data_IF_960310633902
#
_entry.id   IF_960310633902
#
_cell.length_a   1.000
_cell.length_b   1.000
_cell.length_c   1.000
_cell.angle_alpha   90.00
_cell.angle_beta   90.00
_cell.angle_gamma   90.00
#
_symmetry.space_group_name_H-M   'P 1'
#
loop_
_entity.id
_entity.type
_entity.pdbx_description
1 polymer ?
#
# COMPACT_ATOMS: atom_id res chain seq x y z
N UNK A 1 59.71 63.19 -48.50
CA UNK A 1 59.69 64.08 -47.11
C UNK A 1 58.84 65.51 -47.67
N UNK A 2 58.46 65.89 -46.48
CA UNK A 2 57.90 65.32 -45.16
C UNK A 2 56.06 65.45 -44.73
N UNK A 3 55.50 65.62 -43.97
CA UNK A 3 54.19 65.62 -43.39
C UNK A 3 53.78 67.21 -43.18
N UNK A 4 52.36 67.08 -43.84
CA UNK A 4 51.77 68.79 -42.95
C UNK A 4 50.16 68.62 -43.56
N UNK A 5 49.60 69.07 -42.91
CA UNK A 5 48.23 69.54 -42.95
C UNK A 5 46.88 69.01 -43.21
N UNK A 6 45.76 69.41 -42.28
CA UNK A 6 44.27 69.26 -42.65
C UNK A 6 43.87 70.56 -43.21
N UNK A 7 42.67 70.95 -43.46
CA UNK A 7 41.63 71.26 -43.33
C UNK A 7 40.09 71.33 -44.40
N UNK A 8 39.33 71.36 -44.04
CA UNK A 8 38.09 71.25 -44.86
C UNK A 8 37.71 72.56 -44.96
N UNK A 9 36.72 72.93 -45.37
CA UNK A 9 35.06 72.21 -45.87
C UNK A 9 34.73 72.19 -47.35
N UNK A 10 33.46 71.85 -47.47
CA UNK A 10 32.19 71.55 -48.43
C UNK A 10 32.57 71.94 -50.00
N UNK A 11 31.99 71.39 -50.26
CA UNK A 11 31.39 71.54 -51.10
C UNK A 11 30.05 70.19 -51.99
N UNK A 12 29.17 70.39 -52.12
CA UNK A 12 27.77 69.34 -53.07
C UNK A 12 27.94 69.87 -53.81
N UNK A 13 27.78 68.88 -54.64
CA UNK A 13 26.74 68.91 -56.16
C UNK A 13 26.82 67.41 -57.38
N UNK A 14 26.17 66.41 -57.21
CA UNK A 14 26.28 66.04 -58.65
C UNK A 14 26.59 65.05 -59.19
N UNK A 15 26.86 63.62 -59.33
CA UNK A 15 25.97 63.34 -60.40
C UNK A 15 25.58 61.83 -59.42
N UNK A 16 24.00 61.79 -59.80
CA UNK A 16 23.51 59.48 -59.72
C UNK A 16 23.56 58.88 -61.02
N UNK A 17 24.18 57.65 -61.15
CA UNK A 17 22.48 57.34 -61.23
C UNK A 17 23.11 55.90 -60.42
N UNK A 18 21.79 55.21 -59.72
CA UNK A 18 21.25 54.18 -59.50
C UNK A 18 22.36 52.89 -58.75
N UNK A 19 21.30 52.01 -57.77
CA UNK A 19 20.91 51.37 -57.82
C UNK A 19 19.85 50.48 -56.84
N UNK A 20 18.64 50.85 -57.14
CA UNK A 20 17.69 50.06 -56.50
C UNK A 20 17.43 49.89 -54.83
N UNK A 21 16.06 50.78 -54.62
CA UNK A 21 16.13 50.45 -52.70
C UNK A 21 15.57 49.17 -52.23
N UNK A 22 15.76 48.76 -51.08
CA UNK A 22 14.46 47.68 -50.60
C UNK A 22 13.34 48.23 -49.54
N UNK A 23 12.23 47.93 -50.31
CA UNK A 23 11.33 48.31 -49.42
C UNK A 23 10.80 47.07 -48.53
N UNK A 24 10.38 47.59 -47.16
CA UNK A 24 10.07 46.85 -46.11
C UNK A 24 8.97 45.34 -46.68
N UNK A 25 9.19 44.20 -45.80
CA UNK A 25 8.15 43.48 -45.77
C UNK A 25 8.01 42.64 -44.44
N UNK A 26 7.60 43.17 -43.49
CA UNK A 26 7.02 41.97 -42.36
C UNK A 26 6.39 41.34 -42.88
N UNK A 27 6.33 39.90 -42.80
CA UNK A 27 5.69 38.45 -42.74
C UNK A 27 5.96 37.77 -41.53
N UNK A 28 5.31 38.26 -40.07
CA UNK A 28 5.48 37.56 -39.10
C UNK A 28 4.19 36.68 -39.65
N UNK A 29 4.52 35.28 -40.45
CA UNK A 29 3.37 33.69 -40.07
C UNK A 29 3.54 33.36 -39.03
N UNK A 30 2.46 33.93 -38.46
CA UNK A 30 2.49 32.91 -37.24
C UNK A 30 2.37 31.47 -37.28
N UNK A 31 3.26 30.42 -36.61
CA UNK A 31 3.98 29.15 -36.78
C UNK A 31 2.30 28.27 -36.69
N UNK A 32 1.57 27.82 -37.70
CA UNK A 32 0.66 26.98 -37.18
C UNK A 32 1.03 26.16 -36.38
N UNK A 33 0.11 26.03 -35.17
CA UNK A 33 0.44 25.27 -34.20
C UNK A 33 -0.68 23.58 -34.72
N UNK A 34 0.50 22.59 -34.67
CA UNK A 34 0.61 21.63 -35.26
C UNK A 34 -0.45 20.98 -34.32
N UNK A 35 -1.76 20.84 -34.53
CA UNK A 35 -3.05 20.43 -33.51
C UNK A 35 -2.34 18.62 -33.90
N UNK A 36 -2.14 18.04 -32.84
CA UNK A 36 -1.69 16.31 -32.88
C UNK A 36 -3.23 16.39 -32.34
N UNK A 37 -3.71 14.98 -33.06
CA UNK A 37 -5.19 14.21 -32.93
C UNK A 37 -5.28 13.55 -31.59
N UNK A 38 -6.28 13.87 -30.89
CA UNK A 38 -6.62 13.66 -29.40
C UNK A 38 -6.46 12.40 -29.27
N UNK A 39 -6.28 11.79 -27.93
CA UNK A 39 -6.34 10.46 -27.42
C UNK A 39 -7.70 9.71 -27.71
N UNK A 40 -7.88 8.45 -27.83
CA UNK A 40 -9.45 7.64 -27.91
C UNK A 40 -10.45 8.59 -26.56
N UNK A 41 -11.26 8.65 -27.15
CA UNK A 41 -12.15 9.42 -25.67
C UNK A 41 -12.77 8.38 -24.99
N UNK A 42 -13.15 6.98 -25.37
CA UNK A 42 -13.22 5.88 -24.49
C UNK A 42 -11.76 5.15 -23.94
N UNK A 43 -10.71 5.00 -24.66
CA UNK A 43 -9.56 4.51 -23.74
C UNK A 43 -9.26 5.73 -22.44
N UNK A 44 -9.83 6.80 -22.55
CA UNK A 44 -9.70 7.81 -21.47
C UNK A 44 -10.46 7.71 -20.40
N UNK A 45 -11.72 7.46 -21.20
CA UNK A 45 -13.12 6.72 -20.58
C UNK A 45 -12.80 5.91 -19.26
N UNK A 46 -12.25 4.51 -20.16
CA UNK A 46 -11.97 3.40 -19.49
C UNK A 46 -10.51 4.01 -18.00
N UNK A 47 -9.81 4.61 -18.61
CA UNK A 47 -9.18 5.20 -17.55
C UNK A 47 -9.70 5.69 -16.55
N UNK A 48 -10.55 6.44 -16.40
CA UNK A 48 -11.54 7.22 -15.53
C UNK A 48 -12.06 6.31 -14.74
N UNK A 49 -12.82 5.05 -15.17
CA UNK A 49 -13.54 4.06 -14.86
C UNK A 49 -12.49 3.64 -13.58
N UNK A 50 -11.48 2.82 -14.02
CA UNK A 50 -10.88 2.50 -13.49
C UNK A 50 -9.91 3.11 -12.28
N UNK A 51 -9.55 4.61 -12.42
CA UNK A 51 -9.15 5.34 -11.58
C UNK A 51 -10.35 5.70 -10.08
N UNK A 52 -11.76 5.52 -10.81
CA UNK A 52 -12.72 5.84 -9.81
C UNK A 52 -13.19 4.35 -9.01
N UNK A 53 -12.83 3.02 -9.21
CA UNK A 53 -12.63 1.56 -9.00
C UNK A 53 -11.44 1.67 -7.82
N UNK A 54 -10.76 2.22 -8.25
CA UNK A 54 -9.08 2.16 -7.33
C UNK A 54 -9.30 3.43 -6.36
N UNK A 55 -10.15 4.68 -6.27
CA UNK A 55 -10.76 5.54 -5.34
C UNK A 55 -11.04 5.11 -4.60
N UNK A 56 -12.81 4.32 -5.06
CA UNK A 56 -13.53 3.72 -3.96
C UNK A 56 -12.84 2.26 -3.41
N UNK A 57 -11.97 1.75 -3.43
CA UNK A 57 -11.14 0.86 -2.84
C UNK A 57 -10.24 1.28 -1.78
N UNK A 58 -9.74 2.53 -2.28
CA UNK A 58 -8.72 2.89 -1.44
C UNK A 58 -9.37 3.76 -0.48
N UNK A 59 -10.81 3.78 -0.54
CA UNK A 59 -11.41 4.78 0.29
C UNK A 59 -11.89 3.92 2.18
N UNK A 60 -12.54 3.03 0.86
CA UNK A 60 -12.64 1.72 2.05
C UNK A 60 -11.50 1.16 2.94
N UNK A 61 -10.30 0.93 2.37
CA UNK A 61 -9.37 0.75 3.09
C UNK A 61 -8.61 1.95 4.29
N UNK A 62 -8.82 2.99 3.41
CA UNK A 62 -8.90 3.77 4.72
C UNK A 62 -9.62 4.44 5.61
N UNK A 63 -11.10 3.94 5.39
CA UNK A 63 -11.93 3.78 6.31
C UNK A 63 -11.40 2.88 6.97
N UNK A 64 -11.25 1.73 6.93
CA UNK A 64 -10.76 0.27 8.13
C UNK A 64 -9.80 0.66 8.90
N UNK A 65 -8.80 1.32 8.66
CA UNK A 65 -7.46 1.43 8.72
C UNK A 65 -7.57 2.04 9.55
N UNK A 66 -8.46 3.65 9.47
CA UNK A 66 -8.52 4.73 10.15
C UNK A 66 -9.24 4.42 11.61
N UNK A 67 -10.79 3.51 11.30
CA UNK A 67 -11.56 3.03 12.37
C UNK A 67 -11.44 2.09 13.18
N UNK A 68 -9.81 1.47 12.96
CA UNK A 68 -9.44 0.00 13.59
C UNK A 68 -11.00 -1.01 13.08
N UNK A 69 -11.53 -0.41 11.65
CA UNK A 69 -12.13 -1.73 11.70
C UNK A 69 -11.84 -3.11 11.16
N UNK A 70 -12.70 -4.49 11.30
CA UNK A 70 -12.59 -5.40 10.57
C UNK A 70 -12.55 -5.64 8.91
N UNK A 71 -11.21 -5.63 8.24
CA UNK A 71 -10.94 -5.84 6.82
C UNK A 71 -12.03 -6.86 6.33
N UNK A 72 -13.17 -6.41 5.38
CA UNK A 72 -13.57 -7.99 4.74
C UNK A 72 -12.31 -8.74 3.39
N UNK A 73 -11.92 -9.74 3.82
CA UNK A 73 -10.74 -10.41 3.47
C UNK A 73 -11.12 -11.92 2.95
N UNK A 74 -11.39 -12.46 1.98
CA UNK A 74 -11.51 -14.03 2.22
C UNK A 74 -10.32 -15.21 2.12
N UNK A 75 -9.38 -14.15 1.65
CA UNK A 75 -7.87 -14.80 1.91
C UNK A 75 -7.52 -14.67 3.12
N UNK A 76 -7.10 -15.25 4.20
CA UNK A 76 -6.11 -15.21 5.62
C UNK A 76 -5.46 -14.37 4.95
N UNK A 77 -4.69 -13.01 5.79
CA UNK A 77 -3.64 -12.30 5.45
C UNK A 77 -3.66 -10.75 5.20
N UNK A 78 -4.73 -10.43 4.60
CA UNK A 78 -5.04 -8.63 4.28
C UNK A 78 -4.60 -8.11 5.69
N UNK A 79 -5.20 -8.55 6.71
CA UNK A 79 -5.13 -7.87 8.13
C UNK A 79 -4.34 -7.36 8.41
N UNK A 80 -3.38 -8.40 8.27
CA UNK A 80 -1.05 -8.13 8.62
C UNK A 80 -0.66 -7.61 7.75
N UNK A 81 -1.13 -7.60 6.41
CA UNK A 81 -0.16 -6.54 5.13
C UNK A 81 -0.74 -5.50 5.93
N UNK A 82 -1.92 -4.66 5.58
CA UNK A 82 -2.62 -3.43 6.04
C UNK A 82 -1.62 -2.87 7.38
N UNK A 83 -1.81 -4.09 8.52
CA UNK A 83 -1.46 -3.35 9.71
C UNK A 83 0.37 -3.14 10.13
N UNK A 84 1.02 -4.10 8.27
CA UNK A 84 2.49 -4.09 8.74
C UNK A 84 2.67 -2.75 8.75
N UNK A 85 4.52 -2.44 8.55
CA UNK A 85 4.91 -0.87 8.53
C UNK A 85 4.88 -0.72 7.28
N UNK A 86 4.87 -1.31 6.14
CA UNK A 86 4.34 -1.16 4.50
C UNK A 86 3.37 -0.28 4.24
N UNK A 87 1.83 -0.59 5.77
CA UNK A 87 0.63 -0.18 4.78
C UNK A 87 0.68 1.22 5.50
N UNK A 88 1.63 1.94 6.12
CA UNK A 88 1.69 3.31 6.56
C UNK A 88 2.75 4.31 6.27
N UNK A 89 2.68 5.27 5.47
CA UNK A 89 3.48 6.12 4.90
C UNK A 89 3.60 7.65 5.55
N UNK A 90 4.69 8.11 6.37
CA UNK A 90 5.06 8.96 6.74
C UNK A 90 3.80 9.05 7.88
N UNK A 91 3.82 7.82 8.76
CA UNK A 91 2.57 7.54 10.14
C UNK A 91 1.23 7.74 9.37
N UNK A 92 1.10 7.87 7.99
CA UNK A 92 -0.57 7.77 7.91
C UNK A 92 -0.82 6.84 7.12
N UNK A 93 -2.01 6.58 6.91
CA UNK A 93 -2.19 4.77 6.22
C UNK A 93 -1.92 5.31 4.69
N UNK A 94 -1.42 4.46 4.24
CA UNK A 94 -0.90 3.86 2.60
C UNK A 94 -2.22 4.28 2.01
N UNK A 95 -3.10 4.13 2.30
CA UNK A 95 -4.26 3.98 1.35
C UNK A 95 -5.00 5.39 1.23
N UNK A 96 -4.67 6.42 2.45
CA UNK A 96 -5.24 7.84 1.97
C UNK A 96 -4.28 8.25 0.62
N UNK A 97 -2.83 7.95 0.63
CA UNK A 97 -2.32 8.27 -0.94
C UNK A 97 -2.95 7.72 -2.09
N UNK A 98 -2.66 6.14 -2.00
CA UNK A 98 -3.79 5.42 -3.11
C UNK A 98 -5.39 6.37 -2.94
N UNK A 99 -5.88 6.74 -2.21
CA UNK A 99 -7.10 7.38 -2.51
C UNK A 99 -6.74 8.86 -2.98
N UNK A 100 -5.78 9.45 -2.89
CA UNK A 100 -5.36 10.94 -3.43
C UNK A 100 -4.96 10.72 -4.80
N UNK A 101 -3.91 9.77 -5.22
CA UNK A 101 -3.60 9.41 -6.22
C UNK A 101 -4.53 8.72 -7.48
N UNK A 102 -5.78 8.17 -7.08
CA UNK A 102 -6.58 7.74 -7.95
C UNK A 102 -7.37 8.90 -8.19
N UNK A 103 -7.98 9.25 -7.51
CA UNK A 103 -8.51 10.36 -6.94
C UNK A 103 -7.98 12.19 -8.45
N UNK A 104 -6.87 12.03 -8.23
CA UNK A 104 -6.24 13.42 -9.33
C UNK A 104 -5.93 12.68 -10.38
N UNK A 105 -5.83 11.23 -10.61
CA UNK A 105 -5.84 10.98 -12.24
C UNK A 105 -7.35 10.51 -12.89
N UNK A 106 -8.16 10.12 -12.25
CA UNK A 106 -9.40 10.76 -12.65
C UNK A 106 -10.28 11.65 -12.28
N UNK A 107 -9.78 12.65 -12.29
CA UNK A 107 -9.43 14.71 -12.28
C UNK A 107 -9.35 14.16 -13.27
N UNK A 108 -7.75 14.37 -13.78
CA UNK A 108 -7.13 14.61 -14.87
C UNK A 108 -8.00 13.83 -16.30
N UNK A 109 -8.27 12.81 -16.00
CA UNK A 109 -9.10 11.80 -17.27
C UNK A 109 -10.28 12.44 -17.08
N UNK A 110 -11.38 13.33 -16.34
CA UNK A 110 -11.92 13.99 -16.56
C UNK A 110 -11.75 15.36 -17.30
N UNK A 111 -10.69 16.13 -16.67
CA UNK A 111 -10.21 17.31 -17.30
C UNK A 111 -10.19 16.97 -18.65
N UNK A 112 -9.51 15.90 -19.06
CA UNK A 112 -8.78 15.91 -20.55
C UNK A 112 -10.34 15.10 -21.24
N UNK A 113 -11.15 14.72 -21.30
CA UNK A 113 -12.39 14.20 -21.94
C UNK A 113 -13.09 15.94 -22.13
N UNK A 114 -12.91 17.10 -21.12
CA UNK A 114 -13.56 18.28 -21.21
C UNK A 114 -12.91 19.25 -22.30
N UNK A 115 -11.83 19.28 -21.63
CA UNK A 115 -10.72 19.92 -22.96
C UNK A 115 -10.62 19.56 -24.15
N UNK A 116 -10.79 17.67 -24.04
CA UNK A 116 -11.09 17.59 -26.14
C UNK A 116 -12.00 17.87 -26.23
N UNK A 117 -13.51 18.10 -26.03
CA UNK A 117 -14.92 18.60 -26.43
C UNK A 117 -14.48 20.50 -26.67
N UNK A 118 -13.64 20.98 -26.64
CA UNK A 118 -13.47 22.22 -26.32
C UNK A 118 -11.92 22.71 -27.46
N UNK A 119 -12.26 23.21 -28.68
CA UNK A 119 -11.52 23.59 -29.31
C UNK A 119 -10.65 25.01 -29.65
N UNK A 120 -11.35 25.44 -28.55
CA UNK A 120 -10.49 26.56 -28.18
C UNK A 120 -8.90 26.47 -27.50
N UNK A 121 -8.42 27.61 -27.85
CA UNK A 121 -6.77 27.72 -27.20
C UNK A 121 -6.54 27.81 -25.91
N UNK A 122 -7.99 27.72 -25.41
CA UNK A 122 -7.72 27.63 -23.65
C UNK A 122 -8.07 25.71 -23.29
N UNK A 123 -9.09 25.07 -24.34
CA UNK A 123 -9.09 24.01 -24.47
C UNK A 123 -7.74 23.01 -24.86
N UNK A 124 -6.93 23.57 -25.52
CA UNK A 124 -5.74 23.01 -26.04
C UNK A 124 -4.65 23.07 -24.86
N UNK A 125 -4.73 24.05 -23.91
CA UNK A 125 -3.92 24.44 -23.02
C UNK A 125 -4.01 23.24 -22.11
N UNK A 126 -5.28 23.34 -21.99
CA UNK A 126 -6.00 22.54 -20.84
C UNK A 126 -5.86 20.92 -21.02
N UNK A 127 -6.14 20.13 -22.09
CA UNK A 127 -5.54 18.87 -22.89
C UNK A 127 -4.03 18.57 -22.51
N UNK A 128 -2.96 19.40 -22.59
CA UNK A 128 -1.64 19.29 -22.73
C UNK A 128 -1.48 18.96 -20.81
N UNK A 129 -2.00 20.01 -20.08
CA UNK A 129 -1.88 19.96 -18.57
C UNK A 129 -2.49 18.39 -18.14
N UNK A 130 -3.74 17.87 -18.89
CA UNK A 130 -4.26 16.95 -18.55
C UNK A 130 -3.95 15.94 -18.99
N UNK A 131 -3.20 15.95 -20.09
CA UNK A 131 -2.32 14.94 -20.43
C UNK A 131 -1.02 14.36 -19.42
N UNK A 132 -0.31 15.80 -19.58
CA UNK A 132 1.04 15.47 -18.45
C UNK A 132 0.28 14.87 -16.99
N UNK A 133 -0.41 15.28 -16.39
CA UNK A 133 -0.95 15.29 -15.44
C UNK A 133 -1.88 13.56 -15.08
N UNK A 134 -1.83 13.34 -16.32
CA UNK A 134 -2.02 11.65 -16.46
C UNK A 134 -0.89 10.59 -16.41
N UNK A 135 -0.30 11.19 -17.23
CA UNK A 135 1.30 10.27 -17.70
C UNK A 135 1.57 10.68 -16.03
N UNK A 136 1.53 11.56 -15.37
CA UNK A 136 2.87 11.57 -14.47
C UNK A 136 1.70 10.91 -12.87
N UNK A 137 0.85 10.99 -12.87
CA UNK A 137 -0.45 10.15 -12.08
C UNK A 137 -0.61 8.67 -12.34
N UNK A 138 -0.39 8.09 -13.41
CA UNK A 138 -0.60 6.89 -13.71
C UNK A 138 1.09 6.27 -13.72
N UNK A 139 2.01 6.98 -14.36
CA UNK A 139 3.46 6.74 -13.49
C UNK A 139 3.74 6.12 -12.23
N UNK A 140 2.93 7.17 -11.42
CA UNK A 140 3.28 6.86 -9.81
C UNK A 140 2.80 5.81 -9.40
N UNK A 141 1.48 5.40 -10.09
CA UNK A 141 0.67 4.19 -9.56
C UNK A 141 1.25 3.29 -10.08
N UNK A 142 1.47 3.34 -11.30
CA UNK A 142 2.51 2.19 -11.21
C UNK A 142 3.70 1.65 -11.03
N UNK A 143 3.96 2.31 -10.17
CA UNK A 143 5.37 2.66 -9.37
C UNK A 143 5.12 2.49 -8.24
N UNK A 144 4.30 2.62 -7.59
CA UNK A 144 3.83 2.05 -6.24
C UNK A 144 3.03 0.87 -6.17
N UNK A 145 2.47 0.91 -6.89
CA UNK A 145 1.67 -0.76 -7.15
C UNK A 145 3.43 -1.88 -7.47
N UNK A 146 4.08 -1.34 -8.23
CA UNK A 146 5.40 -2.85 -8.76
C UNK A 146 6.84 -2.51 -7.12
N UNK A 147 6.46 -1.34 -6.25
CA UNK A 147 7.32 -1.13 -5.07
C UNK A 147 6.96 -2.46 -4.43
N UNK A 148 5.15 -2.17 -3.96
CA UNK A 148 3.93 -2.94 -3.02
C UNK A 148 3.89 -3.85 -3.72
N UNK A 149 3.79 -4.58 -4.65
CA UNK A 149 4.27 -5.58 -5.00
C UNK A 149 5.83 -7.04 -4.69
N UNK A 150 6.32 -5.91 -4.75
CA UNK A 150 8.09 -6.31 -4.78
C UNK A 150 8.06 -6.76 -2.84
N UNK A 151 7.36 -6.03 -2.38
CA UNK A 151 7.95 -5.49 -0.95
C UNK A 151 6.84 -6.65 -0.88
N UNK A 152 5.72 -7.21 -0.94
CA UNK A 152 4.55 -8.47 -0.15
C UNK A 152 5.53 -9.74 -0.90
N UNK A 153 5.58 -9.69 -1.70
CA UNK A 153 6.95 -11.30 -2.07
C UNK A 153 8.28 -11.80 -1.35
N UNK A 154 8.86 -10.16 -1.21
CA UNK A 154 10.36 -10.53 -0.60
C UNK A 154 10.28 -10.09 0.87
N UNK A 155 9.37 -9.58 1.52
CA UNK A 155 9.30 -9.00 3.35
C UNK A 155 8.15 -9.57 3.58
N UNK A 156 7.45 -9.65 3.13
CA UNK A 156 5.70 -10.14 3.18
C UNK A 156 5.72 -12.01 3.31
N UNK A 157 6.85 -12.39 2.75
CA UNK A 157 6.57 -13.76 2.44
C UNK A 157 5.64 -14.42 1.12
N UNK A 158 4.52 -13.62 0.46
CA UNK A 158 3.95 -13.65 -0.16
C UNK A 158 2.54 -13.91 0.15
N UNK A 159 2.04 -13.12 1.60
CA UNK A 159 0.85 -13.24 2.27
C UNK A 159 -0.13 -12.81 1.06
N UNK A 160 -1.26 -13.86 1.14
CA UNK A 160 -2.41 -13.46 0.11
C UNK A 160 -2.79 -12.30 0.48
N UNK A 161 -3.00 -11.12 0.17
CA UNK A 161 -3.95 -9.92 0.03
C UNK A 161 -4.73 -9.48 -0.89
N UNK A 162 -5.41 -10.60 -1.20
CA UNK A 162 -6.64 -9.89 -2.27
C UNK A 162 -6.71 -8.29 -2.35
N UNK A 163 -6.85 -7.26 -1.60
CA UNK A 163 -6.93 -5.38 -2.05
C UNK A 163 -5.86 -5.14 -2.58
N UNK A 164 -4.60 -6.07 -2.50
CA UNK A 164 -3.45 -5.34 -2.53
C UNK A 164 -2.98 -5.76 -4.28
N UNK A 165 -3.65 -7.24 -4.20
CA UNK A 165 -3.58 -7.63 -6.14
C UNK A 165 -4.90 -6.64 -6.82
N UNK A 166 -6.61 -6.58 -6.55
CA UNK A 166 -6.78 -5.77 -7.24
C UNK A 166 -6.31 -4.30 -7.32
N UNK A 167 -5.66 -3.89 -6.40
CA UNK A 167 -5.28 -2.29 -6.64
C UNK A 167 -4.28 -2.22 -7.83
N UNK A 168 -3.31 -4.01 -7.92
CA UNK A 168 -2.29 -4.15 -8.41
C UNK A 168 -2.58 -4.00 -9.85
N UNK A 169 -3.87 -4.59 -10.42
CA UNK A 169 -4.53 -5.13 -11.25
C UNK A 169 -5.01 -3.77 -11.79
N UNK A 170 -5.86 -2.98 -11.11
CA UNK A 170 -5.95 -1.58 -11.39
C UNK A 170 -5.16 -0.51 -12.12
N UNK A 171 -3.74 -0.31 -11.21
CA UNK A 171 -3.01 0.06 -11.58
C UNK A 171 -1.96 -0.33 -13.17
N UNK A 172 -2.06 -1.52 -13.11
CA UNK A 172 -1.88 -1.64 -14.62
C UNK A 172 -2.58 -1.89 -15.52
N UNK A 173 -3.72 -2.21 -15.36
CA UNK A 173 -4.95 -2.24 -16.41
C UNK A 173 -4.92 -0.03 -16.90
N UNK A 174 -4.66 0.52 -16.29
CA UNK A 174 -4.73 1.90 -16.36
C UNK A 174 -3.52 2.46 -17.03
N UNK A 175 -2.15 1.47 -16.52
CA UNK A 175 -1.17 1.90 -17.23
C UNK A 175 -1.25 0.81 -19.10
N UNK A 176 -1.64 0.22 -18.99
CA UNK A 176 -1.77 -0.59 -20.48
C UNK A 176 -2.77 0.23 -21.33
N UNK A 177 -3.70 0.63 -20.80
CA UNK A 177 -4.86 1.92 -21.51
C UNK A 177 -4.41 2.44 -22.11
N UNK A 178 -3.83 3.32 -20.85
CA UNK A 178 -3.41 4.72 -21.25
C UNK A 178 -2.00 5.02 -22.03
N UNK A 179 -1.28 4.13 -21.72
CA UNK A 179 0.10 3.76 -22.89
C UNK A 179 -0.45 3.28 -24.25
N UNK A 180 -1.12 2.40 -24.13
CA UNK A 180 -1.64 1.98 -25.78
C UNK A 180 -2.69 3.00 -26.36
N UNK A 181 -3.06 4.07 -25.83
CA UNK A 181 -3.55 5.39 -26.56
C UNK A 181 -2.73 6.58 -26.73
N UNK A 182 -1.54 6.94 -26.39
CA UNK A 182 -0.42 7.45 -26.69
C UNK A 182 0.13 7.11 -28.18
N UNK A 183 0.70 8.14 -28.46
CA UNK A 183 1.52 8.48 -30.25
C UNK A 183 2.63 8.52 -29.76
N UNK A 184 3.71 7.82 -30.56
CA UNK A 184 5.08 8.02 -30.23
C UNK A 184 5.65 9.22 -30.18
N UNK A 185 5.24 10.04 -30.62
CA UNK A 185 5.65 11.53 -30.34
C UNK A 185 5.04 12.55 -28.91
N UNK A 186 3.75 12.03 -28.35
CA UNK A 186 3.13 12.21 -27.20
C UNK A 186 3.96 10.62 -25.94
N UNK A 187 4.85 9.94 -26.38
CA UNK A 187 5.51 9.55 -25.81
C UNK A 187 6.74 10.08 -25.59
N UNK A 188 7.38 10.20 -26.26
CA UNK A 188 8.43 11.55 -26.33
C UNK A 188 8.40 12.98 -25.39
N UNK A 189 7.55 13.54 -25.85
CA UNK A 189 6.82 14.85 -24.91
C UNK A 189 6.52 14.61 -23.69
N UNK A 190 5.41 13.35 -23.19
CA UNK A 190 5.26 13.62 -22.08
C UNK A 190 6.32 12.28 -21.73
N UNK A 191 7.12 11.53 -21.28
CA UNK A 191 8.30 10.67 -21.26
C UNK A 191 8.70 11.58 -20.02
N UNK A 192 8.79 12.86 -19.76
CA UNK A 192 10.18 13.24 -18.66
C UNK A 192 8.89 13.63 -17.38
N UNK A 193 7.99 13.93 -17.55
CA UNK A 193 7.28 13.97 -16.62
C UNK A 193 6.37 12.45 -15.79
N UNK A 194 6.86 11.78 -16.75
CA UNK A 194 6.10 10.47 -16.19
C UNK A 194 6.90 9.54 -15.73
N UNK A 195 8.57 9.74 -16.15
CA UNK A 195 9.84 9.68 -15.41
C UNK A 195 10.05 10.13 -14.00
N UNK A 196 9.57 11.40 -14.22
CA UNK A 196 10.37 12.69 -12.94
C UNK A 196 8.98 11.74 -11.35
N UNK A 197 7.70 11.80 -12.33
CA UNK A 197 6.56 11.14 -11.43
C UNK A 197 7.29 9.85 -10.65
N UNK A 198 7.23 8.85 -11.29
CA UNK A 198 8.01 7.77 -11.17
C UNK A 198 9.09 8.10 -10.30
N UNK A 199 10.26 8.95 -10.33
CA UNK A 199 10.94 8.84 -9.52
C UNK A 199 10.79 9.53 -8.05
N UNK A 200 10.31 10.69 -8.50
CA UNK A 200 9.67 11.27 -7.27
C UNK A 200 9.07 10.06 -6.59
N UNK A 201 7.87 9.59 -6.90
CA UNK A 201 6.87 8.69 -6.00
C UNK A 201 8.52 7.67 -5.22
N UNK A 202 9.06 6.56 -5.93
CA UNK A 202 10.09 5.67 -5.89
C UNK A 202 10.39 6.62 -4.51
N UNK A 203 11.37 7.59 -4.53
CA UNK A 203 11.76 8.33 -3.53
C UNK A 203 11.63 8.79 -2.21
N UNK A 204 10.10 9.04 -2.49
CA UNK A 204 8.75 9.52 -1.92
C UNK A 204 8.31 8.12 -0.63
N UNK A 205 8.49 7.06 -1.44
CA UNK A 205 8.09 5.84 -0.39
C UNK A 205 9.48 5.23 -0.09
N UNK A 206 10.24 5.68 -0.49
CA UNK A 206 11.63 5.47 -0.03
C UNK A 206 12.27 5.99 1.54
N UNK A 207 11.68 6.94 1.67
CA UNK A 207 11.75 7.91 2.88
C UNK A 207 10.93 7.99 3.69
N UNK A 208 9.80 7.33 3.50
CA UNK A 208 8.68 7.47 4.22
C UNK A 208 8.97 5.98 4.72
N UNK A 209 9.20 5.00 4.03
CA UNK A 209 9.46 3.54 4.86
C UNK A 209 10.46 3.64 5.90
N UNK A 210 10.43 2.19 6.44
CA UNK A 210 11.44 2.10 7.49
C UNK A 210 13.02 1.39 6.59
N UNK A 211 13.88 2.11 6.76
CA UNK A 211 15.24 1.65 5.52
C UNK A 211 16.87 1.52 6.74
N UNK A 212 17.30 1.09 7.00
CA UNK A 212 19.00 1.25 7.25
C UNK A 212 19.19 2.97 7.40
N UNK A 213 19.49 3.38 8.73
CA UNK A 213 19.48 4.84 9.15
C UNK A 213 18.56 5.74 9.19
N UNK A 214 17.11 5.48 8.60
CA UNK A 214 16.02 5.99 8.80
C UNK A 214 15.49 6.75 9.97
N UNK A 215 16.30 6.05 11.18
CA UNK A 215 15.93 6.57 12.63
C UNK A 215 14.71 5.73 12.69
N UNK A 216 13.64 4.78 11.92
CA UNK A 216 12.84 4.29 12.10
C UNK A 216 12.94 3.16 12.94
N UNK A 217 11.31 2.23 13.45
CA UNK A 217 12.54 0.58 13.60
C UNK A 217 12.13 -0.19 12.31
N UNK A 218 13.43 -0.31 11.61
CA UNK A 218 13.73 -0.58 10.31
C UNK A 218 13.68 -3.07 10.69
N UNK A 219 13.03 -3.55 10.05
CA UNK A 219 12.86 -4.71 10.28
C UNK A 219 13.76 -5.30 9.19
N UNK A 220 14.95 -5.64 9.41
CA UNK A 220 16.25 -6.59 8.76
C UNK A 220 15.64 -8.31 8.46
N UNK A 221 16.18 -8.46 7.61
CA UNK A 221 16.22 -9.87 7.26
C UNK A 221 16.69 -11.16 8.77
N UNK A 222 17.66 -10.18 9.53
CA UNK A 222 17.67 -10.75 11.01
C UNK A 222 16.89 -10.16 12.15
N UNK A 223 15.85 -10.01 11.69
CA UNK A 223 14.65 -9.29 12.66
C UNK A 223 14.32 -10.71 13.92
N UNK A 224 15.12 -10.09 14.98
CA UNK A 224 14.53 -11.35 16.37
C UNK A 224 13.67 -10.22 17.04
N UNK A 225 12.63 -10.78 17.39
CA UNK A 225 11.65 -10.43 18.41
C UNK A 225 11.43 -10.86 19.76
N UNK A 226 12.78 -9.94 20.64
CA UNK A 226 12.57 -10.21 21.79
C UNK A 226 11.79 -11.04 22.60
N UNK A 227 11.41 -12.31 23.12
CA UNK A 227 10.57 -12.51 24.07
C UNK A 227 9.98 -11.76 24.78
N UNK A 228 8.84 -10.66 25.19
CA UNK A 228 7.64 -10.26 26.14
C UNK A 228 6.72 -10.97 26.41
N UNK A 229 6.43 -11.74 27.61
CA UNK A 229 5.36 -11.94 28.19
C UNK A 229 4.51 -10.69 27.90
N UNK A 230 3.27 -11.48 27.20
CA UNK A 230 2.07 -10.30 27.81
C UNK A 230 1.35 -10.44 28.59
N UNK A 231 1.21 -9.02 29.11
CA UNK A 231 0.32 -8.26 30.55
C UNK A 231 -0.92 -8.59 30.33
N UNK A 232 -2.06 -9.39 30.95
CA UNK A 232 -3.32 -9.42 30.97
C UNK A 232 -4.07 -8.17 32.19
N UNK A 233 -4.51 -7.46 31.43
CA UNK A 233 -4.60 -6.17 32.59
C UNK A 233 -6.31 -6.03 32.79
N UNK A 234 -7.10 -6.78 32.16
CA UNK A 234 -8.37 -6.98 32.24
C UNK A 234 -8.40 -7.87 33.93
N UNK A 235 -9.92 -7.28 34.75
CA UNK A 235 -10.13 -8.27 35.43
C UNK A 235 -10.93 -9.84 35.25
N UNK A 236 -10.43 -10.83 36.03
CA UNK A 236 -10.91 -12.05 35.83
C UNK A 236 -12.16 -11.86 35.96
N UNK A 237 -13.22 -12.62 36.01
CA UNK A 237 -14.71 -12.89 36.12
C UNK A 237 -14.73 -14.20 37.19
N UNK A 238 -15.53 -14.16 38.18
CA UNK A 238 -15.53 -15.64 38.89
C UNK A 238 -15.74 -16.50 37.96
N UNK A 239 -16.10 -16.84 36.96
CA UNK A 239 -16.67 -17.63 35.79
C UNK A 239 -15.88 -17.47 35.16
N UNK A 240 -14.30 -17.04 34.45
CA UNK A 240 -13.42 -17.29 33.98
C UNK A 240 -12.35 -17.66 35.48
N UNK A 241 -12.39 -17.23 36.12
CA UNK A 241 -11.79 -18.05 37.10
C UNK A 241 -11.89 -19.28 37.37
N UNK A 242 -13.40 -20.12 37.33
CA UNK A 242 -13.84 -21.50 37.47
C UNK A 242 -13.10 -22.21 36.40
N UNK A 243 -13.39 -21.65 35.42
CA UNK A 243 -12.77 -22.08 33.95
C UNK A 243 -11.42 -22.41 33.84
N UNK A 244 -10.57 -21.62 34.16
CA UNK A 244 -9.58 -21.68 34.15
C UNK A 244 -8.75 -23.19 34.96
N UNK A 245 -9.65 -23.02 35.90
CA UNK A 245 -9.08 -24.35 37.50
C UNK A 245 -9.48 -25.35 36.80
N UNK A 246 -10.99 -25.52 36.57
CA UNK A 246 -11.34 -26.37 35.88
C UNK A 246 -10.66 -27.02 34.32
N UNK A 247 -10.23 -26.54 33.56
CA UNK A 247 -8.92 -26.32 31.99
C UNK A 247 -8.11 -26.72 32.58
N UNK A 248 -7.09 -26.45 34.07
CA UNK A 248 -6.13 -27.16 34.05
C UNK A 248 -6.43 -28.50 35.06
N UNK A 249 -7.50 -28.72 35.37
CA UNK A 249 -7.88 -30.09 36.48
C UNK A 249 -8.11 -30.80 35.18
N UNK A 250 -8.52 -30.91 33.78
CA UNK A 250 -8.62 -31.72 33.06
C UNK A 250 -7.45 -31.41 31.81
N UNK A 251 -6.12 -30.94 32.35
CA UNK A 251 -4.83 -31.03 31.66
C UNK A 251 -4.75 -30.55 30.13
N UNK A 252 -6.13 -29.48 30.03
CA UNK A 252 -5.91 -28.58 28.77
C UNK A 252 -4.74 -27.81 28.51
N UNK A 253 -4.66 -27.53 27.36
CA UNK A 253 -3.76 -26.88 27.08
C UNK A 253 -3.89 -25.64 26.10
N UNK A 254 -3.69 -24.16 25.92
CA UNK A 254 -3.78 -23.50 24.84
C UNK A 254 -2.12 -23.33 24.77
N UNK A 255 -2.17 -23.68 23.28
CA UNK A 255 -0.73 -23.14 22.93
C UNK A 255 -0.82 -21.77 22.25
N UNK A 256 0.00 -20.92 22.47
CA UNK A 256 0.04 -19.11 21.16
C UNK A 256 1.48 -18.95 21.40
N UNK A 257 1.53 -17.65 20.72
CA UNK A 257 2.80 -17.25 20.81
C UNK A 257 2.84 -15.33 21.90
N UNK A 258 3.95 -15.08 22.35
CA UNK A 258 3.63 -13.60 22.77
C UNK A 258 3.22 -12.64 21.93
N UNK A 259 3.51 -12.69 20.58
CA UNK A 259 3.22 -11.56 19.91
C UNK A 259 1.70 -12.04 19.08
N UNK A 260 0.72 -12.89 19.31
CA UNK A 260 -0.33 -13.32 18.86
C UNK A 260 -0.92 -12.72 19.61
N UNK A 261 -2.31 -11.92 18.37
CA UNK A 261 -3.26 -10.81 18.88
C UNK A 261 -4.37 -11.39 19.50
N UNK A 262 -4.46 -12.88 18.42
CA UNK A 262 -5.57 -13.89 19.02
C UNK A 262 -5.51 -14.10 20.58
N UNK A 263 -4.58 -14.97 20.91
CA UNK A 263 -3.68 -15.22 21.93
C UNK A 263 -3.73 -14.50 23.39
N UNK A 264 -3.50 -13.19 22.84
CA UNK A 264 -3.47 -12.21 24.04
C UNK A 264 -5.42 -12.19 24.46
N UNK A 265 -6.25 -11.42 23.34
CA UNK A 265 -7.75 -11.53 23.51
C UNK A 265 -8.35 -12.37 23.60
N UNK A 266 -7.96 -14.02 24.02
CA UNK A 266 -8.07 -14.86 24.54
C UNK A 266 -7.78 -14.77 26.28
N UNK A 267 -6.72 -14.63 25.96
CA UNK A 267 -6.40 -14.34 27.76
C UNK A 267 -7.03 -13.20 28.54
N UNK A 268 -7.05 -11.64 27.63
CA UNK A 268 -7.87 -10.97 28.54
C UNK A 268 -9.37 -11.02 28.67
N UNK A 269 -10.08 -12.01 27.64
CA UNK A 269 -11.51 -12.43 28.05
C UNK A 269 -11.69 -13.43 29.74
N UNK A 270 -10.51 -14.05 29.80
CA UNK A 270 -9.92 -15.18 30.89
C UNK A 270 -9.72 -13.96 32.20
N UNK A 271 -9.44 -12.79 31.96
CA UNK A 271 -8.41 -11.74 33.13
C UNK A 271 -6.90 -11.99 33.96
N UNK A 272 -6.55 -11.18 34.30
CA UNK A 272 -5.42 -11.13 34.61
C UNK A 272 -5.18 -12.17 35.98
N UNK A 273 -6.25 -12.58 36.61
CA UNK A 273 -6.21 -13.14 38.10
C UNK A 273 -6.28 -14.58 37.88
N UNK A 274 -7.24 -15.08 36.88
CA UNK A 274 -7.20 -16.24 36.05
C UNK A 274 -5.52 -16.87 35.39
N UNK A 275 -4.41 -15.93 35.02
CA UNK A 275 -3.91 -16.60 34.59
C UNK A 275 -2.79 -17.19 35.52
N UNK A 276 -3.18 -16.93 36.27
CA UNK A 276 -2.18 -17.73 37.75
C UNK A 276 -2.41 -19.29 37.88
N UNK A 277 -3.84 -19.14 36.96
CA UNK A 277 -3.86 -20.88 36.99
C UNK A 277 -4.48 -21.28 35.30
N UNK A 278 -4.57 -20.60 34.25
CA UNK A 278 -5.15 -20.59 33.33
C UNK A 278 -3.69 -21.29 32.34
N UNK A 279 -4.06 -22.62 31.87
CA UNK A 279 -2.91 -23.34 31.08
C UNK A 279 -2.33 -23.03 29.58
N UNK A 280 -1.57 -22.01 29.81
CA UNK A 280 -0.91 -21.43 28.38
C UNK A 280 0.30 -22.16 28.39
N UNK A 281 0.76 -22.84 26.87
CA UNK A 281 2.20 -22.67 26.53
C UNK A 281 2.35 -21.90 25.73
N UNK A 282 3.77 -21.40 26.11
CA UNK A 282 4.77 -20.37 24.78
C UNK A 282 5.37 -21.56 23.64
N UNK A 283 5.08 -21.36 22.80
CA UNK A 283 5.60 -21.71 21.60
C UNK A 283 6.61 -21.32 21.57
N UNK A 284 6.76 -19.97 21.48
CA UNK A 284 8.59 -19.26 21.17
C UNK A 284 8.75 -18.53 22.27
N UNK A 285 9.77 -19.43 23.53
CA UNK A 285 10.24 -18.32 24.50
C UNK A 285 10.78 -18.18 24.92
N UNK A 286 12.04 -17.82 23.80
CA UNK A 286 13.44 -17.36 23.28
C UNK A 286 13.32 -16.46 22.08
N UNK A 287 12.28 -16.24 22.02
CA UNK A 287 11.81 -14.77 20.83
C UNK A 287 11.55 -15.75 19.61
N UNK A 288 11.13 -14.80 18.91
CA UNK A 288 10.94 -14.80 17.49
C UNK A 288 11.94 -14.70 16.24
N UNK A 289 12.59 -15.24 15.45
CA UNK A 289 12.85 -15.17 14.00
C UNK A 289 12.56 -15.65 12.74
N UNK A 290 12.89 -15.33 11.63
CA UNK A 290 12.55 -16.00 10.72
C UNK A 290 13.14 -17.65 10.34
N UNK A 291 12.11 -18.65 10.31
CA UNK A 291 12.38 -19.63 10.50
C UNK A 291 13.20 -20.57 11.29
N UNK A 292 12.85 -19.53 12.56
CA UNK A 292 12.72 -19.97 14.13
C UNK A 292 11.42 -21.52 14.18
N UNK A 293 12.17 -22.75 15.02
CA UNK A 293 11.38 -23.60 15.23
C UNK A 293 10.15 -23.35 16.63
N UNK A 294 9.26 -24.14 16.75
CA UNK A 294 8.38 -24.04 17.58
C UNK A 294 8.78 -24.63 19.22
N UNK A 295 9.08 -24.74 19.95
CA UNK A 295 9.08 -25.16 21.31
C UNK A 295 8.68 -26.64 21.36
N UNK A 296 9.27 -27.80 21.95
CA UNK A 296 9.21 -28.76 21.93
C UNK A 296 7.96 -29.60 22.07
N UNK A 297 7.15 -29.17 23.01
CA UNK A 297 5.92 -29.07 23.18
C UNK A 297 4.66 -28.36 22.61
N UNK A 298 5.08 -27.39 21.36
CA UNK A 298 4.35 -27.28 20.66
C UNK A 298 4.19 -28.25 19.67
N UNK A 299 5.50 -28.59 18.83
CA UNK A 299 5.75 -29.57 17.94
C UNK A 299 4.81 -30.63 18.39
N UNK A 300 5.09 -31.27 19.23
CA UNK A 300 4.46 -32.54 19.83
C UNK A 300 3.00 -32.29 19.70
N UNK A 301 3.15 -31.31 20.17
CA UNK A 301 1.57 -31.04 20.10
C UNK A 301 0.41 -30.83 18.63
N UNK A 302 1.90 -30.97 17.45
CA UNK A 302 1.39 -30.54 15.97
C UNK A 302 0.59 -28.91 16.06
N UNK A 303 0.71 -28.16 16.85
CA UNK A 303 0.37 -26.69 16.17
C UNK A 303 0.52 -26.21 15.20
N UNK A 304 -0.29 -26.04 14.42
CA UNK A 304 -0.08 -25.06 13.13
C UNK A 304 -0.73 -23.58 13.27
N UNK A 305 -1.32 -23.28 14.05
CA UNK A 305 -2.01 -21.44 13.74
C UNK A 305 -1.83 -21.44 15.56
N UNK A 306 -2.46 -19.97 15.54
CA UNK A 306 -2.28 -20.05 17.64
C UNK A 306 -3.51 -19.24 17.33
N UNK A 307 -4.34 -18.85 18.36
CA UNK A 307 -4.20 -19.86 19.32
C UNK A 307 -4.57 -21.60 18.81
N UNK A 308 -3.88 -21.92 19.78
CA UNK A 308 -4.76 -24.13 19.31
C UNK A 308 -4.81 -24.55 20.77
N UNK A 309 -6.27 -24.74 20.93
CA UNK A 309 -6.14 -25.72 22.18
C UNK A 309 -6.83 -26.68 21.69
N UNK A 310 -6.23 -27.48 23.22
CA UNK A 310 -6.12 -29.37 23.30
C UNK A 310 -6.58 -29.67 24.63
N UNK A 311 -7.82 -30.15 24.36
CA UNK A 311 -9.13 -29.89 25.71
C UNK A 311 -9.32 -31.40 25.64
N UNK A 312 -9.42 -32.08 26.43
CA UNK A 312 -10.08 -33.88 26.72
C UNK A 312 -9.05 -34.83 25.02
N UNK A 313 -7.65 -34.62 24.54
CA UNK A 313 -7.87 -35.04 23.53
C UNK A 313 -7.64 -34.26 22.20
N UNK A 314 -8.87 -33.30 22.41
CA UNK A 314 -9.22 -32.61 20.91
C UNK A 314 -8.71 -30.94 20.70
N UNK A 315 -8.17 -31.52 19.24
CA UNK A 315 -7.56 -29.88 19.01
C UNK A 315 -8.56 -28.78 18.51
N UNK A 316 -8.63 -27.72 18.83
CA UNK A 316 -9.15 -26.57 18.05
C UNK A 316 -8.44 -25.07 17.97
N UNK A 317 -8.10 -25.11 16.97
CA UNK A 317 -7.45 -24.15 16.38
C UNK A 317 -8.86 -22.69 16.50
N UNK A 318 -7.90 -21.38 16.54
CA UNK A 318 -8.65 -20.29 16.90
C UNK A 318 -9.50 -20.02 18.31
N UNK A 319 -9.38 -18.97 18.75
CA UNK A 319 -10.36 -18.45 19.65
C UNK A 319 -11.61 -19.12 19.94
N UNK A 320 -11.45 -19.43 21.56
CA UNK A 320 -12.81 -20.03 22.07
C UNK A 320 -13.52 -18.76 23.20
N UNK A 321 -14.86 -18.71 22.53
CA UNK A 321 -15.82 -18.00 23.32
C UNK A 321 -16.00 -18.79 24.71
N UNK A 322 -16.00 -18.07 26.16
CA UNK A 322 -16.04 -18.82 27.31
C UNK A 322 -17.33 -19.88 27.24
N UNK A 323 -18.32 -19.75 26.91
CA UNK A 323 -18.99 -20.70 26.38
C UNK A 323 -19.03 -21.82 25.53
N UNK A 324 -17.80 -21.93 24.62
CA UNK A 324 -17.10 -22.67 24.39
C UNK A 324 -16.71 -23.28 25.04
N UNK A 325 -15.36 -22.99 25.57
CA UNK A 325 -14.36 -23.61 27.05
C UNK A 325 -15.39 -24.39 27.27
N UNK A 326 -16.53 -23.51 28.09
CA UNK A 326 -16.92 -24.40 29.11
C UNK A 326 -17.83 -25.77 28.91
N UNK A 327 -18.27 -25.71 27.21
CA UNK A 327 -18.62 -26.61 27.02
C UNK A 327 -17.76 -27.85 26.32
N UNK A 328 -16.89 -27.38 25.94
CA UNK A 328 -15.26 -28.26 25.71
C UNK A 328 -14.93 -29.08 27.05
N UNK A 329 -14.64 -27.90 27.93
CA UNK A 329 -14.01 -28.72 29.30
C UNK A 329 -15.40 -29.54 29.84
N UNK A 330 -16.38 -29.40 30.13
CA UNK A 330 -17.60 -30.08 30.28
C UNK A 330 -17.85 -31.74 29.44
N UNK A 331 -17.49 -31.54 28.66
CA UNK A 331 -17.10 -33.07 27.94
C UNK A 331 -15.99 -33.08 28.33
N UNK A 332 -14.76 -32.99 28.30
CA UNK A 332 -13.42 -33.71 28.78
C UNK A 332 -13.60 -33.85 29.92
N UNK A 333 -14.42 -33.25 30.90
CA UNK A 333 -14.45 -33.75 32.03
C UNK A 333 -15.82 -35.17 32.36
N UNK A 334 -16.31 -35.48 31.60
CA UNK A 334 -17.43 -36.54 31.11
C UNK A 334 -16.31 -37.79 30.69
N UNK A 335 -15.70 -37.71 29.80
CA UNK A 335 -14.89 -38.55 29.40
C UNK A 335 -13.95 -38.99 30.30
N UNK A 336 -13.16 -37.99 31.21
CA UNK A 336 -12.13 -38.55 32.14
C UNK A 336 -13.34 -39.33 33.02
N UNK A 337 -14.34 -39.11 33.58
CA UNK A 337 -15.50 -39.68 34.28
C UNK A 337 -15.82 -41.52 33.92
N UNK A 338 -15.92 -41.29 32.99
CA UNK A 338 -16.22 -42.68 31.87
C UNK A 338 -15.35 -44.08 32.52
N UNK A 339 -15.88 -44.53 33.33
CA UNK A 339 -15.09 -46.33 33.97
C UNK A 339 -14.13 -46.74 32.51
N UNK A 340 -13.49 -46.77 32.73
CA UNK A 340 -12.45 -47.62 31.47
C UNK A 340 -12.96 -48.55 31.05
N UNK A 341 -12.90 -49.11 30.22
CA UNK A 341 -13.36 -50.16 28.90
C UNK A 341 -12.99 -51.74 29.91
N UNK A 342 -13.66 -52.39 30.02
CA UNK A 342 -13.49 -53.55 30.72
C UNK A 342 -12.80 -54.33 29.37
N UNK A 343 -11.65 -54.68 29.52
CA UNK A 343 -10.73 -55.93 28.68
C UNK A 343 -11.49 -57.36 28.87
#
# INVERSE_FOLDING_TARGET
MPIVRSAGPDDLSRSAPSLSDPEPSASSTPAAVVTEAPLNPSNVGAVLALATAGLVETTYLTYVKVFDATVACPTNGCESVLASPWGSLFGLPLPLFGMLAYGAVGAAAAAYLRAAADSSAEGVSGRRGALLGLSGGVAALATTSAVLMTILQTRLGGTPCLWCYLSAVLSASMAVTFGTSLSGKQVKENAPAAVAAALATAAALYAGWPHPGSGQVYVDDDFFLEYKAPVVSTESSPRAMDLAARLNAVGARMYGAFWCSHCFEQKEEFGGAAMTQFPYVECFPNGWRKGEKLAPLCEAANVRAFPTWVIGGKTIEGELLLDEVEREVARAEAAAAAPAPAN
#
